data_IF_357644899516
#
_entry.id   IF_357644899516
#
_cell.length_a   1.000
_cell.length_b   1.000
_cell.length_c   1.000
_cell.angle_alpha   90.00
_cell.angle_beta   90.00
_cell.angle_gamma   90.00
#
_symmetry.space_group_name_H-M   'P 1'
#
loop_
_entity.id
_entity.type
_entity.pdbx_description
1 polymer ?
#
# COMPACT_ATOMS: atom_id res chain seq x y z
N UNK A 1 0.03 -17.70 6.32
CA UNK A 1 -0.93 -17.04 5.31
C UNK A 1 -1.91 -16.04 6.39
N UNK A 2 -1.71 -14.62 5.99
CA UNK A 2 -2.11 -13.78 7.13
C UNK A 2 -3.94 -13.75 6.62
N UNK A 3 -4.51 -14.23 7.66
CA UNK A 3 -5.89 -13.73 7.55
C UNK A 3 -6.20 -12.88 7.50
N UNK A 4 -7.10 -12.27 6.48
CA UNK A 4 -7.63 -10.81 6.08
C UNK A 4 -8.40 -10.24 7.04
N UNK A 5 -8.93 -11.74 7.29
CA UNK A 5 -10.66 -11.48 8.07
C UNK A 5 -10.30 -9.71 9.59
N UNK A 6 -9.03 -9.93 9.97
CA UNK A 6 -8.72 -9.05 11.06
C UNK A 6 -8.33 -7.54 10.87
N UNK A 7 -8.17 -7.28 9.24
CA UNK A 7 -7.24 -5.99 9.13
C UNK A 7 -8.89 -5.57 7.97
N UNK A 8 -9.51 -4.44 8.54
CA UNK A 8 -10.47 -3.71 7.91
C UNK A 8 -9.71 -3.18 6.40
N UNK A 9 -10.29 -3.07 5.42
CA UNK A 9 -9.80 -3.10 3.99
C UNK A 9 -9.59 -1.36 4.14
N UNK A 10 -10.80 -0.66 5.00
CA UNK A 10 -10.81 0.96 4.94
C UNK A 10 -9.28 1.68 5.74
N UNK A 11 -8.69 0.82 6.34
CA UNK A 11 -7.49 1.25 7.62
C UNK A 11 -6.35 1.07 6.14
N UNK A 12 -6.58 -0.10 5.57
CA UNK A 12 -5.14 -0.40 4.34
C UNK A 12 -5.10 0.59 3.53
N UNK A 13 -6.41 1.11 3.21
CA UNK A 13 -6.49 1.72 2.23
C UNK A 13 -6.12 3.17 2.86
N UNK A 14 -6.65 4.00 4.27
CA UNK A 14 -6.30 4.83 4.64
C UNK A 14 -4.92 5.06 4.92
N UNK A 15 -3.97 3.98 5.13
CA UNK A 15 -2.61 3.44 5.50
C UNK A 15 -2.03 4.10 3.79
N UNK A 16 -2.24 3.34 3.16
CA UNK A 16 -1.73 3.77 1.63
C UNK A 16 -2.12 5.31 0.61
N UNK A 17 -3.18 5.67 1.49
CA UNK A 17 -3.57 7.24 0.97
C UNK A 17 -2.40 8.31 1.90
N UNK A 18 -1.86 8.12 3.33
CA UNK A 18 -1.11 8.47 3.63
C UNK A 18 0.38 8.25 3.03
N UNK A 19 0.76 7.45 2.96
CA UNK A 19 2.03 6.92 2.19
C UNK A 19 1.99 7.68 1.20
N UNK A 20 0.95 7.75 0.17
CA UNK A 20 0.98 7.89 -0.77
C UNK A 20 1.47 9.50 -1.11
N UNK A 21 0.75 10.14 0.07
CA UNK A 21 0.71 11.67 0.45
C UNK A 21 2.34 12.00 0.94
N UNK A 22 2.75 11.37 1.87
CA UNK A 22 3.95 11.81 2.15
C UNK A 22 5.27 11.61 0.88
N UNK A 23 5.18 10.31 0.17
CA UNK A 23 5.71 9.73 -1.30
C UNK A 23 5.96 11.44 -2.20
N UNK A 24 4.31 11.69 -2.41
CA UNK A 24 4.87 13.19 -3.17
C UNK A 24 5.16 14.07 -2.88
N UNK A 25 5.21 14.35 -1.41
CA UNK A 25 5.69 15.72 -0.70
C UNK A 25 7.25 15.43 -0.94
N UNK A 26 7.80 13.93 -0.86
CA UNK A 26 9.20 13.65 -0.61
C UNK A 26 10.21 13.92 -2.22
N UNK A 27 9.04 13.62 -3.10
CA UNK A 27 9.62 13.12 -4.50
C UNK A 27 10.13 14.48 -5.26
N UNK A 28 9.99 15.76 -4.59
CA UNK A 28 10.72 16.97 -5.41
C UNK A 28 11.73 17.49 -4.30
N UNK A 29 12.13 16.77 -3.32
CA UNK A 29 13.29 16.97 -1.95
C UNK A 29 14.62 16.50 -2.42
N UNK A 30 15.26 16.38 -1.68
CA UNK A 30 16.70 16.02 -1.48
C UNK A 30 16.71 14.95 -2.40
N UNK A 31 18.02 14.71 -2.80
CA UNK A 31 18.29 12.74 -3.03
C UNK A 31 17.93 11.45 -2.65
N UNK A 32 18.24 11.46 -1.10
CA UNK A 32 17.70 10.74 0.01
C UNK A 32 16.20 10.46 0.45
N UNK A 33 15.20 12.22 0.35
CA UNK A 33 13.95 12.31 -0.26
C UNK A 33 13.85 11.86 -0.93
N UNK A 34 14.25 11.49 -2.39
CA UNK A 34 13.67 11.56 -3.19
C UNK A 34 13.87 10.20 -3.61
N UNK A 35 14.45 9.18 -3.18
CA UNK A 35 14.68 8.08 -2.49
C UNK A 35 13.75 7.00 -1.87
N UNK A 36 13.58 7.96 -1.11
CA UNK A 36 12.78 7.66 0.55
C UNK A 36 10.99 7.63 -0.34
N UNK A 37 11.02 8.48 -1.49
CA UNK A 37 9.86 8.83 -1.87
C UNK A 37 9.55 7.90 -3.21
N UNK A 38 10.53 7.25 -3.56
CA UNK A 38 10.35 5.83 -4.33
C UNK A 38 9.81 4.45 -3.30
N UNK A 39 10.40 4.38 -2.13
CA UNK A 39 10.47 3.04 -1.50
C UNK A 39 9.34 3.11 -0.85
N UNK A 40 8.43 4.55 -0.63
CA UNK A 40 7.28 4.29 -0.10
C UNK A 40 6.08 4.32 -0.81
N UNK A 41 6.48 5.09 -2.35
CA UNK A 41 5.35 4.24 -3.89
C UNK A 41 5.69 2.49 -3.70
N UNK A 42 6.56 2.26 -3.57
CA UNK A 42 7.05 0.65 -3.75
C UNK A 42 6.26 -0.21 -2.20
N UNK A 43 6.44 0.55 -1.41
CA UNK A 43 5.89 -0.17 -0.33
C UNK A 43 3.80 -0.50 -0.82
N UNK A 44 3.58 0.64 -1.07
CA UNK A 44 1.92 1.17 -1.18
C UNK A 44 1.63 0.67 -2.49
N UNK A 45 2.18 0.35 -3.52
CA UNK A 45 1.82 -0.62 -4.36
C UNK A 45 2.21 -1.89 -4.59
N UNK A 46 2.92 -2.41 -3.45
CA UNK A 46 3.12 -4.21 -2.84
C UNK A 46 1.72 -4.50 -1.90
N UNK A 47 1.74 -3.56 -1.03
CA UNK A 47 0.23 -3.95 -0.19
C UNK A 47 -1.11 -3.62 -1.36
N UNK A 48 -0.82 -3.44 -2.13
CA UNK A 48 -2.41 -3.15 -2.88
C UNK A 48 -2.23 -4.48 -3.78
N UNK A 49 -1.34 -4.69 -4.30
CA UNK A 49 -1.55 -6.31 -4.81
C UNK A 49 -1.86 -7.12 -4.18
N UNK A 50 -1.27 -7.00 -2.29
CA UNK A 50 -1.80 -8.03 -1.81
C UNK A 50 -2.84 -8.07 -1.32
N UNK A 51 -3.60 -7.07 -1.31
CA UNK A 51 -4.89 -6.77 -0.96
C UNK A 51 -5.98 -7.59 -2.06
N UNK A 52 -5.55 -7.06 -3.39
CA UNK A 52 -6.11 -7.54 -4.19
C UNK A 52 -5.90 -9.42 -4.33
N UNK A 53 -5.09 -9.78 -4.11
CA UNK A 53 -4.94 -11.08 -4.33
C UNK A 53 -5.71 -11.76 -3.23
N UNK A 54 -5.90 -11.32 -2.13
CA UNK A 54 -6.93 -11.41 -0.93
C UNK A 54 -8.07 -11.64 -1.12
N UNK A 55 -8.62 -10.81 -2.17
CA UNK A 55 -10.16 -10.56 -2.46
C UNK A 55 -10.33 -11.24 -3.62
N UNK A 56 -9.31 -11.66 -4.64
CA UNK A 56 -9.61 -12.37 -6.28
C UNK A 56 -9.34 -13.97 -5.29
N UNK A 57 -8.62 -14.26 -4.45
CA UNK A 57 -8.12 -15.48 -3.82
C UNK A 57 -9.51 -16.13 -2.76
N UNK A 58 -10.03 -15.34 -2.59
CA UNK A 58 -11.67 -15.43 -1.66
C UNK A 58 -12.46 -15.64 -2.69
N UNK A 59 -12.88 -15.33 -4.19
CA UNK A 59 -13.53 -15.32 -4.62
C UNK A 59 -13.96 -16.77 -5.40
N UNK A 60 -12.74 -17.39 -5.60
CA UNK A 60 -12.95 -18.84 -6.28
C UNK A 60 -13.77 -19.76 -5.33
N UNK A 61 -14.66 -19.34 -4.28
CA UNK A 61 -15.38 -20.64 -3.00
C UNK A 61 -16.57 -19.96 -2.75
N UNK A 62 -17.14 -18.71 -3.43
CA UNK A 62 -18.70 -18.70 -3.47
C UNK A 62 -19.42 -19.25 -4.74
#
# INVERSE_FOLDING_TARGET
MLKFKDLSLEDELRKAVSLLAASAELHGGAEEEHEMSFDLLCKVLYRLRQIKEAYEGGCDHA
#
